data_IF_930831441230
#
_entry.id   IF_930831441230
#
_cell.length_a   1.000
_cell.length_b   1.000
_cell.length_c   1.000
_cell.angle_alpha   90.00
_cell.angle_beta   90.00
_cell.angle_gamma   90.00
#
_symmetry.space_group_name_H-M   'P 1'
#
loop_
_entity.id
_entity.type
_entity.pdbx_description
1 polymer ?
#
# COMPACT_ATOMS: atom_id res chain seq x y z
N UNK A 1 17.09 -12.21 -16.34
CA UNK A 1 16.54 -10.48 -15.60
C UNK A 1 18.10 -10.10 -15.25
N UNK A 2 18.22 -9.17 -15.42
CA UNK A 2 19.81 -8.28 -15.59
C UNK A 2 20.03 -8.34 -14.18
N UNK A 3 19.53 -9.16 -13.03
CA UNK A 3 19.36 -8.20 -11.32
C UNK A 3 18.67 -7.19 -11.26
N UNK A 4 17.99 -6.27 -11.91
CA UNK A 4 17.37 -5.47 -11.90
C UNK A 4 15.88 -5.56 -11.26
N UNK A 5 15.35 -7.30 -11.54
CA UNK A 5 14.42 -7.92 -10.37
C UNK A 5 14.43 -8.65 -9.61
N UNK A 6 14.02 -8.97 -8.44
CA UNK A 6 14.43 -9.76 -7.33
C UNK A 6 13.04 -10.71 -6.92
N UNK A 7 12.84 -11.75 -6.67
CA UNK A 7 11.24 -11.98 -6.16
C UNK A 7 11.94 -12.68 -5.19
N UNK A 8 11.23 -12.84 -4.03
CA UNK A 8 11.43 -13.17 -2.63
C UNK A 8 10.51 -13.74 -2.16
N UNK A 9 10.58 -14.95 -1.16
CA UNK A 9 9.61 -15.07 -0.26
C UNK A 9 9.46 -14.94 1.11
N UNK A 10 8.20 -14.63 1.76
CA UNK A 10 8.63 -13.64 2.41
C UNK A 10 6.71 -13.26 3.34
N UNK A 11 6.77 -12.83 4.30
CA UNK A 11 5.12 -12.63 5.08
C UNK A 11 5.63 -10.74 4.58
N UNK A 12 4.67 -10.03 4.29
CA UNK A 12 4.30 -8.71 3.98
C UNK A 12 4.35 -7.89 4.88
N UNK A 13 4.16 -8.20 6.31
CA UNK A 13 3.83 -7.91 7.55
C UNK A 13 5.37 -7.79 8.29
N UNK A 14 6.37 -8.52 7.63
CA UNK A 14 7.92 -7.93 8.58
C UNK A 14 8.77 -8.22 7.75
N UNK A 15 8.70 -7.66 6.34
CA UNK A 15 9.43 -7.38 5.15
C UNK A 15 10.52 -6.37 5.84
N UNK A 16 11.80 -6.39 4.86
CA UNK A 16 12.87 -4.87 5.83
C UNK A 16 12.47 -3.52 4.82
N UNK A 17 12.02 -2.59 4.75
CA UNK A 17 11.48 -1.66 3.66
C UNK A 17 12.38 -0.67 3.34
N UNK A 18 13.40 -0.69 4.38
CA UNK A 18 13.71 1.13 4.35
C UNK A 18 14.71 1.07 3.22
N UNK A 19 14.94 0.35 2.59
CA UNK A 19 15.89 0.60 1.34
C UNK A 19 14.79 0.86 -0.23
N UNK A 20 13.81 1.19 -0.05
CA UNK A 20 12.63 1.34 -1.31
C UNK A 20 12.28 2.88 -0.99
N UNK A 21 11.98 3.37 -1.95
CA UNK A 21 11.69 4.74 -2.94
C UNK A 21 9.92 5.00 -2.78
N UNK A 22 9.75 3.57 -3.83
CA UNK A 22 8.51 3.57 -4.32
C UNK A 22 7.80 1.97 -3.45
N UNK A 23 7.27 1.59 -2.49
CA UNK A 23 6.68 0.19 -2.46
C UNK A 23 5.21 0.46 -3.00
N UNK A 24 4.69 -0.37 -3.33
CA UNK A 24 3.22 -1.31 -4.04
C UNK A 24 2.64 -1.97 -3.55
N UNK A 25 1.39 -1.73 -3.06
CA UNK A 25 0.69 -2.93 -1.80
C UNK A 25 -0.58 -3.22 -2.68
N UNK A 26 -0.30 -4.35 -3.28
CA UNK A 26 -1.19 -4.78 -3.77
C UNK A 26 -1.48 -5.97 -4.04
N UNK A 27 -3.02 -7.08 -3.75
CA UNK A 27 -3.04 -7.92 -3.16
C UNK A 27 -4.16 -8.24 -2.83
N UNK A 28 -4.97 -9.53 -3.26
CA UNK A 28 -6.72 -9.72 -2.45
C UNK A 28 -6.10 -10.72 -1.23
N UNK A 29 -4.72 -10.80 -1.22
CA UNK A 29 -4.34 -11.72 0.11
C UNK A 29 -4.37 -11.10 1.62
N UNK A 30 -4.55 -11.89 2.82
CA UNK A 30 -4.72 -11.56 3.98
C UNK A 30 -3.29 -12.06 4.73
N UNK A 31 -3.47 -10.69 5.41
CA UNK A 31 -3.88 -9.80 6.15
C UNK A 31 -3.48 -7.90 5.55
N UNK A 32 -4.22 -8.01 4.45
CA UNK A 32 -4.44 -6.87 3.69
C UNK A 32 -3.87 -5.43 4.54
N UNK A 33 -4.40 -5.52 5.18
CA UNK A 33 -4.78 -4.37 6.79
C UNK A 33 -3.19 -3.85 7.55
N UNK A 34 -2.94 -5.50 7.87
CA UNK A 34 -1.77 -5.35 8.30
C UNK A 34 -0.08 -5.35 7.87
N UNK A 35 -0.57 -5.55 6.74
CA UNK A 35 0.74 -5.40 5.29
C UNK A 35 0.36 -3.78 5.41
N UNK A 36 -0.19 -3.41 5.16
CA UNK A 36 -0.45 -1.70 4.95
C UNK A 36 0.14 -0.81 6.03
N UNK A 37 -0.24 -1.56 7.43
CA UNK A 37 -0.01 -0.85 8.66
C UNK A 37 1.53 -1.02 8.33
N UNK A 38 2.34 -2.21 8.37
CA UNK A 38 3.18 -2.22 8.51
C UNK A 38 4.66 -1.27 7.48
N UNK A 39 3.81 -1.60 6.38
CA UNK A 39 4.14 -0.56 5.38
C UNK A 39 4.32 0.69 5.89
N UNK A 40 3.49 1.61 6.18
CA UNK A 40 3.45 2.83 6.28
C UNK A 40 4.45 3.00 7.72
N UNK A 41 4.52 2.32 9.02
CA UNK A 41 5.29 2.06 10.18
C UNK A 41 6.77 2.08 9.51
N UNK A 42 7.13 1.03 8.57
CA UNK A 42 8.27 0.69 8.62
C UNK A 42 9.25 1.18 7.13
N UNK A 43 8.65 2.20 6.28
CA UNK A 43 8.74 2.90 4.85
C UNK A 43 9.91 4.41 5.57
N UNK A 44 10.73 4.37 4.87
CA UNK A 44 11.56 5.84 4.97
C UNK A 44 10.32 6.78 4.96
N UNK A 45 10.98 8.04 5.29
CA UNK A 45 9.63 9.37 5.61
C UNK A 45 9.50 9.63 4.13
N UNK A 46 10.28 10.14 3.31
CA UNK A 46 9.91 10.23 1.68
C UNK A 46 9.90 9.03 0.64
N UNK A 47 9.13 7.77 0.97
CA UNK A 47 8.38 6.69 0.42
C UNK A 47 7.23 6.98 0.00
N UNK A 48 7.00 6.91 -1.56
CA UNK A 48 5.92 6.93 -2.26
C UNK A 48 5.42 5.58 -2.27
N UNK A 49 3.53 5.53 -1.27
CA UNK A 49 3.00 3.96 -1.25
C UNK A 49 2.38 3.87 -2.19
N UNK A 50 2.12 3.03 -3.16
CA UNK A 50 0.66 2.81 -3.45
C UNK A 50 -0.13 2.05 -2.99
N UNK A 51 -1.48 2.13 -2.06
CA UNK A 51 -1.86 1.09 -1.71
C UNK A 51 -3.23 0.89 -2.91
N UNK A 52 -3.16 -0.54 -3.87
CA UNK A 52 -4.52 -0.87 -4.99
C UNK A 52 -4.94 -1.72 -4.39
N UNK A 53 -6.20 -1.34 -3.71
CA UNK A 53 -7.49 -2.35 -3.21
C UNK A 53 -8.80 -1.94 -3.68
N UNK A 54 -9.90 -2.73 -3.45
CA UNK A 54 -11.13 -2.74 -3.52
C UNK A 54 -11.79 -1.63 -3.01
N UNK A 55 -13.05 -0.51 -3.37
CA UNK A 55 -13.22 0.47 -2.94
C UNK A 55 -13.76 -0.01 -1.21
N UNK A 56 -14.33 -1.28 -0.97
CA UNK A 56 -14.44 -1.58 0.65
C UNK A 56 -13.42 -1.79 1.45
N UNK A 57 -12.87 -2.18 0.77
CA UNK A 57 -11.57 -2.42 1.37
C UNK A 57 -10.56 -1.06 2.14
N UNK A 58 -10.68 0.03 0.99
CA UNK A 58 -10.08 1.03 1.68
C UNK A 58 -10.98 1.93 2.29
N UNK A 59 -12.53 1.76 2.21
CA UNK A 59 -13.18 2.66 3.64
C UNK A 59 -12.77 2.10 5.00
N UNK A 60 -12.40 0.84 4.77
CA UNK A 60 -11.52 0.18 5.75
C UNK A 60 -10.33 0.35 6.64
N UNK A 61 -9.60 0.56 5.53
CA UNK A 61 -8.53 1.46 6.01
C UNK A 61 -8.59 2.79 6.19
N UNK A 62 -9.06 3.76 5.94
CA UNK A 62 -9.15 4.84 5.76
C UNK A 62 -9.29 5.11 7.50
N UNK A 63 -10.53 4.42 8.29
CA UNK A 63 -11.22 4.00 8.93
C UNK A 63 -10.00 3.84 10.36
N UNK A 64 -8.76 2.11 9.73
CA UNK A 64 -8.00 1.96 10.94
C UNK A 64 -6.95 3.10 10.40
N UNK A 65 -6.52 3.92 9.88
CA UNK A 65 -4.84 4.85 9.61
C UNK A 65 -5.63 6.07 10.37
N UNK A 66 -6.38 6.07 11.18
CA UNK A 66 -6.16 7.29 12.64
C UNK A 66 -5.02 7.46 13.43
N UNK A 67 -4.97 8.57 13.92
CA UNK A 67 -4.07 9.84 13.54
C UNK A 67 -2.89 10.17 13.86
N UNK A 68 -2.09 9.13 14.28
CA UNK A 68 -0.75 9.31 14.91
C UNK A 68 0.53 9.05 13.62
N UNK A 69 0.17 9.50 12.42
CA UNK A 69 1.27 9.02 11.86
C UNK A 69 0.65 10.67 10.14
N UNK A 70 1.34 11.24 10.27
CA UNK A 70 1.42 12.19 8.96
C UNK A 70 1.75 11.70 7.46
N UNK A 71 0.08 10.98 7.87
CA UNK A 71 -0.51 10.25 6.37
C UNK A 71 -1.51 11.00 5.78
N UNK A 72 -0.84 11.45 4.46
CA UNK A 72 -1.66 12.03 3.48
C UNK A 72 -1.86 11.27 2.50
N UNK A 73 -3.70 11.18 1.66
CA UNK A 73 -3.86 10.48 0.84
C UNK A 73 -3.82 11.77 -0.16
N UNK A 74 -2.84 11.72 -1.22
CA UNK A 74 -2.72 12.72 -2.40
C UNK A 74 -3.32 12.65 -3.67
N UNK A 75 -3.28 11.48 -4.25
CA UNK A 75 -4.03 11.12 -5.01
C UNK A 75 -5.11 9.58 -5.03
N UNK A 76 -6.07 9.96 -5.73
CA UNK A 76 -6.90 8.70 -6.04
C UNK A 76 -6.85 7.97 -7.60
N UNK A 77 -6.77 6.84 -8.11
CA UNK A 77 -7.53 6.31 -9.45
C UNK A 77 -7.74 5.46 -9.22
N UNK A 78 -9.44 5.46 -9.60
CA UNK A 78 -10.26 4.95 -9.97
C UNK A 78 -10.29 3.67 -11.11
N UNK A 79 -10.19 2.36 -11.16
CA UNK A 79 -9.71 1.80 -11.96
C UNK A 79 -11.06 0.78 -12.68
N UNK A 80 -11.89 0.56 -13.78
CA UNK A 80 -12.91 -0.15 -13.97
C UNK A 80 -12.42 -1.25 -14.57
N UNK A 81 -12.02 -2.13 -13.66
CA UNK A 81 -11.10 -2.98 -14.36
C UNK A 81 -12.45 -4.64 -14.99
N UNK A 82 -13.51 -4.46 -14.06
CA UNK A 82 -14.34 -5.20 -14.36
C UNK A 82 -15.99 -4.28 -14.56
N UNK A 83 -17.11 -5.37 -14.80
CA UNK A 83 -18.78 -4.38 -15.21
C UNK A 83 -18.99 -3.74 -13.52
N UNK A 84 -18.96 -5.03 -13.09
CA UNK A 84 -19.45 -4.45 -11.80
C UNK A 84 -18.72 -4.06 -10.26
N UNK A 85 -17.38 -3.98 -10.58
CA UNK A 85 -16.49 -3.93 -9.57
C UNK A 85 -14.98 -2.81 -9.80
N UNK A 86 -14.99 -2.01 -8.91
CA UNK A 86 -13.81 -1.08 -9.10
C UNK A 86 -12.39 -1.15 -8.29
N UNK A 87 -11.27 -1.11 -8.62
CA UNK A 87 -10.02 -1.52 -8.16
C UNK A 87 -9.69 0.04 -7.94
N UNK A 88 -8.91 0.40 -6.81
CA UNK A 88 -8.78 2.04 -6.42
C UNK A 88 -7.38 2.23 -5.75
N UNK A 89 -6.40 2.95 -6.75
CA UNK A 89 -5.19 3.19 -6.30
C UNK A 89 -4.90 4.35 -5.54
N UNK A 90 -4.52 4.35 -4.48
CA UNK A 90 -4.83 5.66 -3.31
C UNK A 90 -2.51 5.84 -3.51
N UNK A 91 -2.42 6.87 -3.52
CA UNK A 91 -0.90 7.18 -3.62
C UNK A 91 -0.95 8.00 -2.11
N UNK A 92 -0.40 7.56 -1.11
CA UNK A 92 -0.19 7.56 0.31
C UNK A 92 1.52 8.51 0.79
N UNK A 93 1.59 9.26 0.68
CA UNK A 93 2.65 10.12 1.97
C UNK A 93 2.66 10.28 2.72
N UNK A 94 4.23 10.02 3.32
CA UNK A 94 4.40 10.47 5.16
C UNK A 94 4.68 11.79 4.98
N UNK A 95 4.37 12.49 6.37
CA UNK A 95 5.04 13.94 6.00
C UNK A 95 5.91 14.01 7.56
#
# INVERSE_FOLDING_TARGET
MNGKIKIEYGKGTNYVLNKFDTIIVSGCSMPKIKVLEHVLKNSKSKSKIVARYSSKDIEKIKNNLKPNQNIKVVKKITNHLFPNSTWDSFLITKG
#
